data_IF_651660410178
#
_entry.id   IF_651660410178
#
_cell.length_a   1.000
_cell.length_b   1.000
_cell.length_c   1.000
_cell.angle_alpha   90.00
_cell.angle_beta   90.00
_cell.angle_gamma   90.00
#
_symmetry.space_group_name_H-M   'P 1'
#
loop_
_entity.id
_entity.type
_entity.pdbx_description
1 polymer ?
#
# COMPACT_ATOMS: atom_id res chain seq x y z
N UNK A 1 -1.38 60.12 32.01
CA UNK A 1 -1.93 59.29 32.51
C UNK A 1 -2.59 59.00 33.59
N UNK A 2 -3.40 59.23 34.11
CA UNK A 2 -3.79 59.11 36.18
C UNK A 2 -3.50 57.34 35.81
N UNK A 3 -3.14 57.31 37.72
CA UNK A 3 -2.59 55.92 38.40
C UNK A 3 -3.94 54.90 38.08
N UNK A 4 -5.37 55.51 38.29
CA UNK A 4 -6.81 54.62 37.96
C UNK A 4 -6.53 53.99 36.54
N UNK A 5 -6.02 54.82 35.32
CA UNK A 5 -6.10 53.82 34.16
C UNK A 5 -4.80 53.36 33.66
N UNK A 6 -3.99 53.11 34.38
CA UNK A 6 -2.70 51.89 34.86
C UNK A 6 -3.51 51.15 35.46
N UNK A 7 -3.95 50.88 36.13
CA UNK A 7 -4.93 50.33 37.42
C UNK A 7 -6.05 49.16 36.35
N UNK A 8 -6.68 49.86 35.20
CA UNK A 8 -7.92 49.10 34.96
C UNK A 8 -7.15 48.48 33.89
N UNK A 9 -6.13 49.23 32.82
CA UNK A 9 -5.33 48.68 31.96
C UNK A 9 -4.54 47.19 32.61
N UNK A 10 -4.05 46.97 33.13
CA UNK A 10 -3.32 45.61 34.01
C UNK A 10 -4.46 44.78 34.49
N UNK A 11 -5.29 45.13 35.16
CA UNK A 11 -6.88 44.47 35.24
C UNK A 11 -7.33 43.70 34.31
N UNK A 12 -7.09 44.91 33.26
CA UNK A 12 -8.21 43.76 31.59
C UNK A 12 -6.96 43.06 31.13
N UNK A 13 -5.99 43.25 31.29
CA UNK A 13 -4.60 42.66 30.78
C UNK A 13 -4.36 41.38 31.39
N UNK A 14 -4.81 40.99 32.95
CA UNK A 14 -5.03 39.92 33.75
C UNK A 14 -6.38 39.39 33.19
N UNK A 15 -7.19 39.70 33.32
CA UNK A 15 -8.36 38.98 33.18
C UNK A 15 -8.68 38.63 31.88
N UNK A 16 -7.86 39.06 30.46
CA UNK A 16 -7.76 38.44 29.50
C UNK A 16 -6.81 37.30 29.30
N UNK A 17 -5.70 37.48 30.34
CA UNK A 17 -4.80 36.13 30.23
C UNK A 17 -5.20 34.88 30.81
N UNK A 18 -6.13 35.29 31.93
CA UNK A 18 -6.64 34.25 32.40
C UNK A 18 -8.28 33.80 31.83
N UNK A 19 -8.23 34.17 29.95
CA UNK A 19 -8.99 33.43 29.41
C UNK A 19 -8.22 32.74 28.39
N UNK A 20 -7.11 32.56 28.22
CA UNK A 20 -6.31 32.23 27.50
C UNK A 20 -5.84 30.49 27.76
N UNK A 21 -6.18 30.25 29.35
CA UNK A 21 -6.24 28.61 29.81
C UNK A 21 -7.47 27.91 30.34
N UNK A 22 -8.43 28.34 29.04
CA UNK A 22 -8.92 27.54 28.51
C UNK A 22 -8.39 26.07 28.15
N UNK A 23 -8.05 25.38 28.56
CA UNK A 23 -7.49 23.84 28.43
C UNK A 23 -9.20 23.59 27.74
N UNK A 24 -8.67 23.03 26.59
CA UNK A 24 -9.73 22.25 25.94
C UNK A 24 -9.87 20.80 27.00
N UNK A 25 -10.68 21.23 28.04
CA UNK A 25 -11.05 19.74 28.89
C UNK A 25 -12.09 18.55 27.61
N UNK A 26 -11.46 18.53 26.74
CA UNK A 26 -12.68 17.28 26.16
C UNK A 26 -12.88 16.42 26.68
N UNK A 27 -14.05 16.57 27.13
CA UNK A 27 -14.43 15.38 27.69
C UNK A 27 -14.75 13.89 26.78
N UNK A 28 -13.95 13.04 28.44
CA UNK A 28 -13.89 11.57 27.60
C UNK A 28 -14.87 11.17 27.14
N UNK A 29 -15.23 10.53 26.04
CA UNK A 29 -16.11 9.81 25.46
C UNK A 29 -16.64 8.62 26.87
N UNK A 30 -17.83 7.89 26.84
CA UNK A 30 -17.60 7.27 27.47
C UNK A 30 -17.61 5.57 27.57
N UNK A 31 -16.48 5.73 26.28
CA UNK A 31 -15.61 4.41 25.98
C UNK A 31 -14.43 4.53 26.76
N UNK A 32 -13.95 5.76 26.28
CA UNK A 32 -12.61 6.21 27.34
C UNK A 32 -12.82 6.05 28.72
N UNK A 33 -13.61 6.52 29.22
CA UNK A 33 -13.80 6.53 30.73
C UNK A 33 -13.87 5.41 30.74
N UNK A 34 -14.54 4.51 30.43
CA UNK A 34 -15.10 2.91 31.40
C UNK A 34 -13.39 1.85 30.47
N UNK A 35 -12.61 2.63 29.93
CA UNK A 35 -10.84 1.85 29.36
C UNK A 35 -10.16 2.16 30.33
N UNK A 36 -10.21 3.92 31.04
CA UNK A 36 -9.18 3.89 31.93
C UNK A 36 -8.73 3.30 33.22
N UNK A 37 -9.80 2.06 33.75
CA UNK A 37 -9.20 1.13 34.48
C UNK A 37 -8.17 0.24 33.76
N UNK A 38 -7.99 -0.22 32.14
CA UNK A 38 -6.84 -0.88 31.64
C UNK A 38 -5.66 0.10 31.29
N UNK A 39 -4.42 -0.47 31.82
CA UNK A 39 -3.14 -0.38 31.84
C UNK A 39 -2.83 -1.63 30.67
N UNK A 40 -2.39 -1.18 29.69
CA UNK A 40 -1.32 -2.51 28.87
C UNK A 40 -0.09 -2.36 29.39
N UNK A 41 0.74 -3.44 29.38
CA UNK A 41 2.02 -3.66 29.97
C UNK A 41 2.70 -4.63 28.68
N UNK A 42 3.87 -4.50 28.22
CA UNK A 42 4.28 -5.09 27.37
C UNK A 42 5.21 -6.58 28.16
N UNK A 43 4.73 -7.38 27.54
CA UNK A 43 4.97 -8.90 27.85
C UNK A 43 6.11 -9.14 27.02
N UNK A 44 7.10 -8.78 26.94
CA UNK A 44 8.19 -8.99 25.64
C UNK A 44 7.63 -9.18 24.55
N UNK A 45 9.10 -9.54 23.05
CA UNK A 45 8.66 -9.84 22.14
C UNK A 45 7.59 -10.86 21.97
N UNK A 46 6.92 -11.44 21.02
CA UNK A 46 6.55 -12.37 20.51
C UNK A 46 7.07 -13.57 19.70
N UNK A 47 7.33 -14.61 19.47
CA UNK A 47 8.40 -15.48 19.21
C UNK A 47 8.23 -15.43 17.50
N UNK A 48 6.46 -15.25 17.35
CA UNK A 48 6.15 -14.91 15.67
C UNK A 48 5.51 -14.15 15.83
N UNK A 49 5.44 -13.10 14.68
CA UNK A 49 4.52 -12.13 15.14
C UNK A 49 4.37 -11.39 13.37
N UNK A 50 3.54 -11.05 12.72
CA UNK A 50 3.36 -10.45 11.11
C UNK A 50 4.19 -11.45 10.23
N UNK A 51 4.07 -10.66 9.10
CA UNK A 51 4.25 -10.40 7.81
C UNK A 51 4.67 -9.51 7.02
N UNK A 52 6.12 -9.15 7.15
CA UNK A 52 6.46 -8.10 6.03
C UNK A 52 5.98 -7.65 4.53
N UNK A 53 4.48 -6.47 4.45
CA UNK A 53 3.99 -6.33 3.31
C UNK A 53 4.55 -5.97 1.92
N UNK A 54 5.53 -4.94 2.67
CA UNK A 54 6.02 -4.17 1.85
C UNK A 54 7.73 -3.55 2.79
N UNK A 55 8.30 -2.93 1.60
CA UNK A 55 9.98 -1.99 2.07
C UNK A 55 10.29 -1.28 1.18
N UNK A 56 10.39 0.00 1.96
CA UNK A 56 10.78 1.07 1.31
C UNK A 56 11.99 1.45 1.53
N UNK A 57 12.82 1.89 0.48
CA UNK A 57 14.54 2.64 1.01
C UNK A 57 14.24 3.67 0.62
N UNK A 58 15.05 4.90 1.57
CA UNK A 58 15.10 5.85 0.91
C UNK A 58 16.56 6.17 -0.11
N UNK A 59 16.50 6.73 -1.25
CA UNK A 59 17.68 6.94 -2.60
C UNK A 59 18.17 7.94 -1.99
N UNK A 60 17.96 8.74 -1.01
CA UNK A 60 18.68 9.82 -0.82
C UNK A 60 19.79 9.18 0.37
N UNK A 61 19.32 8.33 1.14
CA UNK A 61 20.07 7.35 2.36
C UNK A 61 19.84 5.89 2.34
N UNK A 62 20.62 5.31 1.94
CA UNK A 62 20.11 3.31 1.81
C UNK A 62 20.60 3.33 3.31
N UNK A 63 20.38 3.71 4.60
CA UNK A 63 20.57 3.34 6.08
C UNK A 63 19.16 3.25 6.44
N UNK A 64 18.23 4.53 5.58
CA UNK A 64 16.77 4.53 5.84
C UNK A 64 15.82 4.12 5.11
N UNK A 65 15.19 2.90 6.01
CA UNK A 65 14.20 2.09 5.60
C UNK A 65 12.70 2.08 6.06
N UNK A 66 11.75 1.70 5.78
CA UNK A 66 10.61 1.82 6.42
C UNK A 66 9.87 0.71 6.03
N UNK A 67 9.24 -0.48 6.62
CA UNK A 67 9.12 -1.72 7.03
C UNK A 67 7.59 -1.86 7.34
N UNK A 68 6.23 -2.22 6.24
CA UNK A 68 5.16 -1.99 6.41
C UNK A 68 4.98 -3.65 7.11
N UNK A 69 4.32 -3.68 8.06
CA UNK A 69 3.90 -5.06 8.46
C UNK A 69 2.38 -5.55 8.61
N UNK A 70 2.50 -6.64 8.15
CA UNK A 70 0.84 -7.17 8.16
C UNK A 70 -0.12 -6.86 9.17
N UNK A 71 0.47 -7.01 10.16
CA UNK A 71 -0.03 -6.94 11.58
C UNK A 71 1.29 -6.45 13.00
N UNK A 72 1.67 -5.94 12.42
CA UNK A 72 2.44 -4.57 13.15
C UNK A 72 2.79 -3.27 12.83
N UNK A 73 2.12 -2.66 12.21
CA UNK A 73 2.44 -1.03 12.03
C UNK A 73 3.11 -1.20 11.19
N UNK A 74 3.82 0.26 11.16
CA UNK A 74 5.14 0.42 10.47
C UNK A 74 6.31 0.77 11.20
N UNK A 75 7.52 0.50 10.62
CA UNK A 75 8.44 0.26 11.53
C UNK A 75 9.69 1.38 10.35
N UNK A 76 10.59 2.12 11.08
CA UNK A 76 11.30 2.76 10.54
C UNK A 76 13.25 2.08 11.23
N UNK A 77 14.44 2.19 10.49
CA UNK A 77 15.20 2.07 10.65
C UNK A 77 16.62 3.29 9.74
N UNK A 78 17.38 3.91 10.73
CA UNK A 78 18.30 4.94 9.95
C UNK A 78 19.52 4.42 10.05
N UNK A 79 19.92 2.85 9.97
CA UNK A 79 21.07 2.10 10.50
C UNK A 79 21.07 0.71 9.79
N UNK A 80 20.01 0.71 8.64
CA UNK A 80 20.55 -0.76 7.60
C UNK A 80 20.04 -1.44 8.61
N UNK A 81 18.70 -1.70 9.90
CA UNK A 81 18.09 -2.45 10.23
C UNK A 81 18.78 -2.93 11.56
N UNK A 82 19.80 -2.36 11.90
CA UNK A 82 20.16 -2.50 13.02
C UNK A 82 19.47 -1.99 14.56
N UNK A 83 18.68 -1.01 14.03
CA UNK A 83 17.75 -0.81 15.35
C UNK A 83 16.29 -0.65 14.37
N UNK A 84 15.61 -0.72 14.96
CA UNK A 84 14.20 -0.35 14.61
C UNK A 84 13.05 0.44 15.46
N UNK A 85 12.54 1.39 14.93
CA UNK A 85 11.70 2.47 15.82
C UNK A 85 9.92 2.22 14.98
N UNK A 86 9.11 1.58 16.06
CA UNK A 86 7.87 1.94 15.73
C UNK A 86 7.24 3.17 15.41
N UNK A 87 6.30 3.60 14.64
CA UNK A 87 5.79 4.94 14.09
C UNK A 87 4.36 4.55 14.18
N UNK A 88 4.02 3.41 14.38
CA UNK A 88 2.30 3.51 14.08
C UNK A 88 1.77 3.13 15.78
N UNK A 89 2.62 2.61 16.42
CA UNK A 89 1.69 2.35 17.63
C UNK A 89 1.06 3.30 18.62
N UNK A 90 0.63 4.39 18.08
CA UNK A 90 0.10 5.56 18.93
C UNK A 90 -1.32 5.50 17.50
N UNK A 91 -1.22 4.99 16.51
CA UNK A 91 -2.43 5.54 15.56
C UNK A 91 -3.63 4.45 15.85
N UNK A 92 -4.68 4.83 15.44
CA UNK A 92 -5.93 3.58 15.50
C UNK A 92 -5.84 2.57 14.17
N UNK A 93 -4.74 2.22 13.51
CA UNK A 93 -4.48 1.09 12.69
C UNK A 93 -3.51 0.39 12.94
N UNK A 94 -3.07 -0.70 12.67
CA UNK A 94 -2.47 -1.52 12.91
C UNK A 94 -1.95 -2.33 11.79
N UNK A 95 -2.40 -2.70 10.84
CA UNK A 95 -2.57 -3.47 10.13
C UNK A 95 -2.14 -2.68 8.46
N UNK A 96 -1.01 -2.88 8.06
CA UNK A 96 -0.43 -2.07 6.84
C UNK A 96 -0.21 -3.53 5.61
N UNK A 97 -0.64 -2.64 4.37
CA UNK A 97 -0.27 -3.23 3.16
C UNK A 97 0.89 -2.95 2.24
N UNK A 98 1.07 -1.40 2.19
CA UNK A 98 2.07 -1.02 1.48
C UNK A 98 3.06 0.25 2.12
N UNK A 99 4.02 0.68 1.67
CA UNK A 99 4.55 2.07 1.94
C UNK A 99 5.63 2.57 0.86
N UNK A 100 5.26 3.86 0.85
CA UNK A 100 5.74 4.77 -0.56
C UNK A 100 6.55 6.03 0.27
N UNK A 101 7.86 6.19 -0.22
CA UNK A 101 8.61 7.53 -0.05
C UNK A 101 8.47 8.36 -0.82
N UNK A 102 7.86 9.28 -1.17
CA UNK A 102 7.51 9.95 -1.90
C UNK A 102 8.81 10.62 -2.86
N UNK A 103 9.14 10.52 -3.74
CA UNK A 103 10.37 10.80 -4.60
C UNK A 103 10.47 12.25 -4.74
N UNK A 104 9.68 12.80 -4.42
CA UNK A 104 10.61 14.63 -4.30
C UNK A 104 10.63 14.84 -2.99
N UNK A 105 10.01 14.34 -1.91
CA UNK A 105 10.35 14.50 -0.52
C UNK A 105 10.63 13.20 0.53
N UNK A 106 11.82 12.80 0.72
CA UNK A 106 11.72 11.70 1.94
C UNK A 106 11.45 11.78 3.05
N UNK A 107 11.30 12.78 3.56
CA UNK A 107 10.13 13.40 4.56
C UNK A 107 8.91 12.69 4.80
N UNK A 108 8.06 12.87 3.21
CA UNK A 108 6.81 12.86 2.83
C UNK A 108 6.47 10.93 2.69
N UNK A 109 5.73 10.56 3.35
CA UNK A 109 5.87 8.91 3.90
C UNK A 109 4.15 8.43 3.03
N UNK A 110 3.97 7.98 2.31
CA UNK A 110 2.15 7.21 2.22
C UNK A 110 2.65 5.65 2.63
N UNK A 111 1.25 5.26 3.44
CA UNK A 111 1.13 4.03 3.75
C UNK A 111 -0.15 3.79 3.22
N UNK A 112 -0.50 3.08 2.76
CA UNK A 112 -2.22 2.33 2.47
C UNK A 112 -1.67 1.24 3.11
N UNK A 113 -2.98 0.95 4.32
CA UNK A 113 -3.34 0.10 5.26
C UNK A 113 -4.18 -0.91 4.99
N UNK A 114 -4.37 -1.89 5.85
CA UNK A 114 -5.12 -3.21 5.67
C UNK A 114 -3.98 -4.25 4.55
N UNK A 115 -3.93 -5.37 4.99
CA UNK A 115 -2.58 -6.29 4.34
C UNK A 115 -2.76 -6.81 3.46
N UNK A 116 -2.28 -6.97 1.62
CA UNK A 116 -2.32 -7.26 0.59
C UNK A 116 -3.09 -8.56 0.27
N UNK A 117 -3.85 -9.42 1.09
CA UNK A 117 -3.56 -10.74 1.10
C UNK A 117 -4.70 -11.30 1.02
N UNK A 118 -5.25 -12.52 0.89
CA UNK A 118 -6.91 -13.01 1.39
C UNK A 118 -7.20 -14.26 2.01
N UNK A 119 -6.01 -14.13 3.44
CA UNK A 119 -6.34 -14.54 4.34
C UNK A 119 -7.80 -14.89 5.06
N UNK A 120 -8.53 -15.45 6.07
CA UNK A 120 -9.25 -15.32 6.76
C UNK A 120 -8.26 -14.19 8.22
N UNK A 121 -7.11 -14.14 8.69
CA UNK A 121 -6.71 -13.59 9.68
C UNK A 121 -5.95 -12.25 9.69
N UNK A 122 -6.32 -11.42 7.89
CA UNK A 122 -5.90 -10.36 7.24
C UNK A 122 -6.59 -9.62 7.77
N UNK A 123 -6.11 -8.25 8.58
CA UNK A 123 -5.89 -7.07 9.37
C UNK A 123 -6.73 -6.29 8.17
N UNK A 124 -7.75 -5.88 8.63
CA UNK A 124 -8.47 -4.69 8.12
C UNK A 124 -7.91 -3.32 8.35
N UNK A 125 -7.33 -2.61 7.18
CA UNK A 125 -7.00 -0.96 6.89
C UNK A 125 -8.24 0.13 7.17
N UNK A 126 -7.35 1.15 7.12
CA UNK A 126 -8.79 2.83 7.72
C UNK A 126 -8.56 3.47 6.28
N UNK A 127 -8.01 3.04 5.32
CA UNK A 127 -7.58 3.81 4.33
C UNK A 127 -5.84 4.66 3.56
N UNK A 128 -5.83 5.44 2.86
CA UNK A 128 -4.54 5.85 2.72
C UNK A 128 -4.17 6.81 3.75
N UNK A 129 -2.76 6.63 4.39
CA UNK A 129 -2.48 7.67 5.27
C UNK A 129 -1.25 8.42 4.61
N UNK A 130 -1.05 9.49 5.09
CA UNK A 130 0.59 10.03 4.97
C UNK A 130 0.99 11.30 6.18
N UNK A 131 2.46 10.84 6.02
CA UNK A 131 3.33 11.49 6.96
C UNK A 131 3.72 12.64 6.29
N UNK A 132 4.31 13.75 6.86
CA UNK A 132 4.97 15.21 5.97
C UNK A 132 6.10 14.98 6.76
N UNK A 133 6.65 14.38 8.01
CA UNK A 133 7.82 14.70 9.01
C UNK A 133 8.55 13.15 9.31
N UNK A 134 8.41 12.15 8.01
CA UNK A 134 9.25 11.20 8.27
C UNK A 134 8.42 10.11 9.30
N UNK A 135 7.54 10.10 9.34
CA UNK A 135 6.68 9.19 9.91
C UNK A 135 6.16 9.50 11.30
N UNK A 136 6.42 10.56 12.11
CA UNK A 136 6.13 11.06 13.20
C UNK A 136 4.59 11.27 13.57
N UNK A 137 4.20 11.80 12.49
CA UNK A 137 2.67 12.00 12.56
C UNK A 137 1.89 11.48 11.11
N UNK A 138 0.84 11.27 11.43
CA UNK A 138 0.06 10.38 10.50
C UNK A 138 -1.44 11.33 10.09
N UNK A 139 -1.82 11.64 8.82
CA UNK A 139 -3.08 12.43 8.58
C UNK A 139 -3.98 11.52 7.72
N UNK A 140 -5.12 10.95 7.62
CA UNK A 140 -5.86 10.09 6.66
C UNK A 140 -6.44 11.01 5.20
N UNK A 141 -5.49 10.38 4.28
CA UNK A 141 -6.12 11.06 2.94
C UNK A 141 -6.80 10.35 1.87
N UNK A 142 -8.02 9.61 2.66
CA UNK A 142 -8.74 9.41 2.10
C UNK A 142 -9.09 7.69 1.76
N UNK A 143 -9.97 6.98 0.68
CA UNK A 143 -9.77 5.47 0.67
C UNK A 143 -10.51 4.78 2.08
N UNK A 144 -11.18 5.75 3.00
CA UNK A 144 -11.97 4.69 3.91
C UNK A 144 -12.62 3.65 3.99
N UNK A 145 -12.55 3.46 3.05
CA UNK A 145 -13.50 1.99 2.91
C UNK A 145 -13.21 1.07 1.75
N UNK A 146 -11.43 1.72 1.39
CA UNK A 146 -10.48 0.35 0.74
C UNK A 146 -10.09 -0.96 1.45
N UNK A 147 -10.29 -0.70 2.64
CA UNK A 147 -10.24 -2.01 3.63
C UNK A 147 -8.69 -2.82 3.60
N UNK A 148 -8.10 -2.76 2.18
CA UNK A 148 -6.70 -2.92 1.57
C UNK A 148 -6.05 -2.52 0.63
N UNK A 149 -5.07 -1.39 0.92
CA UNK A 149 -4.46 -1.15 -0.06
C UNK A 149 -2.79 -1.57 -0.53
N UNK A 150 -2.76 -2.08 -1.61
CA UNK A 150 -1.54 -3.10 -1.96
C UNK A 150 -0.38 -2.16 -2.56
N UNK A 151 -0.67 -0.82 -3.25
CA UNK A 151 0.56 -0.74 -3.97
C UNK A 151 -0.12 0.80 -3.83
N UNK A 152 0.95 1.97 -3.82
CA UNK A 152 0.82 3.53 -3.58
C UNK A 152 1.81 4.02 -5.11
N UNK A 153 2.07 4.86 -6.03
CA UNK A 153 2.53 5.33 -6.80
C UNK A 153 2.93 6.98 -6.74
N UNK A 154 3.59 7.21 -6.94
CA UNK A 154 3.92 8.64 -7.07
C UNK A 154 4.72 9.36 -8.36
N UNK A 155 3.84 9.56 -9.12
CA UNK A 155 4.72 10.26 -10.33
C UNK A 155 6.19 10.82 -10.20
N UNK A 156 6.79 10.40 -10.79
CA UNK A 156 8.33 10.95 -10.76
C UNK A 156 8.52 11.95 -10.94
N UNK A 157 7.74 12.78 -11.37
CA UNK A 157 7.82 14.46 -12.08
C UNK A 157 6.79 15.73 -11.26
N UNK A 158 6.28 14.69 -10.69
CA UNK A 158 4.90 15.96 -10.57
C UNK A 158 4.09 15.33 -9.29
N UNK A 159 4.67 15.88 -8.24
CA UNK A 159 4.15 15.26 -6.61
C UNK A 159 2.79 15.31 -6.18
N UNK A 160 2.33 16.29 -7.68
CA UNK A 160 0.48 15.75 -7.43
C UNK A 160 -0.45 14.53 -8.05
N UNK A 161 0.30 14.28 -8.58
CA UNK A 161 -0.48 13.06 -9.24
C UNK A 161 0.45 11.39 -8.73
N UNK A 162 -0.76 11.41 -8.04
CA UNK A 162 -0.67 9.77 -7.01
C UNK A 162 -1.56 8.81 -7.65
N UNK A 163 -0.92 7.06 -7.66
CA UNK A 163 -1.94 6.07 -8.15
C UNK A 163 -1.56 5.58 -6.85
N UNK A 164 -3.15 4.75 -6.69
CA UNK A 164 -3.01 3.43 -5.14
C UNK A 164 -3.97 2.67 -6.08
N UNK A 165 -3.20 1.00 -6.04
CA UNK A 165 -3.91 0.11 -6.07
C UNK A 165 -4.86 -0.40 -4.98
N UNK A 166 -6.13 -0.68 -4.67
CA UNK A 166 -6.95 -0.77 -4.05
C UNK A 166 -7.62 -2.16 -4.08
N UNK A 167 -7.48 -3.36 -3.26
CA UNK A 167 -8.06 -4.51 -3.69
C UNK A 167 -9.57 -4.80 -2.94
N UNK A 168 -9.55 -3.13 -2.02
CA UNK A 168 -11.75 -3.30 -1.57
C UNK A 168 -11.76 -4.28 -0.43
N UNK A 169 -12.44 -4.49 -0.09
CA UNK A 169 -13.01 -5.52 1.17
C UNK A 169 -13.07 -6.73 1.22
N UNK A 170 -12.58 -8.02 1.76
CA UNK A 170 -12.46 -9.01 1.28
C UNK A 170 -13.92 -10.18 1.46
N UNK A 171 -15.06 -9.77 2.22
CA UNK A 171 -15.72 -10.33 3.02
C UNK A 171 -16.75 -9.81 2.02
N UNK A 172 -17.34 -8.45 1.81
CA UNK A 172 -18.51 -8.03 1.02
C UNK A 172 -18.31 -7.79 -0.27
N UNK A 173 -18.97 -7.18 -0.70
CA UNK A 173 -18.92 -6.73 -2.15
C UNK A 173 -19.02 -5.29 -2.12
N UNK A 174 -18.50 -4.63 -2.93
CA UNK A 174 -18.35 -2.71 -3.44
C UNK A 174 -17.06 -2.28 -2.27
N UNK A 175 -17.44 -1.39 -1.37
CA UNK A 175 -16.35 -0.40 -1.04
C UNK A 175 -15.71 0.26 -2.33
N UNK A 176 -14.56 0.96 -1.55
CA UNK A 176 -13.88 1.24 -2.22
C UNK A 176 -12.28 0.26 -3.24
N UNK A 177 -12.45 0.24 -4.28
CA UNK A 177 -11.82 -0.87 -4.80
C UNK A 177 -11.47 -0.36 -6.29
N UNK A 178 -10.33 -0.73 -7.02
CA UNK A 178 -9.65 -0.19 -8.61
C UNK A 178 -8.34 -0.23 -8.15
N UNK A 179 -8.09 0.88 -9.35
CA UNK A 179 -7.20 1.74 -9.25
C UNK A 179 -7.74 3.04 -8.97
N UNK A 180 -7.08 3.70 -8.22
CA UNK A 180 -7.43 5.59 -7.61
C UNK A 180 -6.43 5.96 -8.20
N UNK A 181 -6.76 7.33 -8.89
CA UNK A 181 -5.71 8.58 -9.46
C UNK A 181 -6.03 9.67 -8.19
N UNK A 182 -5.10 10.23 -8.09
CA UNK A 182 -5.18 12.04 -7.24
C UNK A 182 -4.29 13.09 -8.33
N UNK A 183 -4.58 13.64 -8.37
CA UNK A 183 -4.20 15.20 -9.27
C UNK A 183 -3.77 16.08 -8.61
N UNK A 184 -4.09 15.92 -7.15
CA UNK A 184 -3.67 17.64 -6.54
C UNK A 184 -3.23 17.04 -4.96
N UNK A 185 -1.88 16.31 -4.96
CA UNK A 185 -1.56 15.72 -4.27
C UNK A 185 -2.06 14.63 -2.85
N UNK A 186 -2.83 13.98 -3.35
CA UNK A 186 -4.41 12.91 -2.10
C UNK A 186 -5.15 13.81 -1.83
N UNK A 187 -5.69 14.95 -1.74
CA UNK A 187 -6.83 15.88 -1.43
C UNK A 187 -7.86 15.01 -1.93
N UNK A 188 -8.12 14.82 -3.36
CA UNK A 188 -9.53 14.36 -3.53
C UNK A 188 -8.77 12.92 -4.85
N UNK A 189 -9.49 12.01 -4.79
CA UNK A 189 -9.30 10.54 -5.60
C UNK A 189 -10.69 10.07 -6.72
N UNK A 190 -9.69 9.79 -7.82
CA UNK A 190 -11.00 9.58 -8.87
C UNK A 190 -10.84 7.94 -9.14
N UNK A 191 -11.92 6.96 -9.08
CA UNK A 191 -11.36 5.72 -9.79
C UNK A 191 -11.49 5.47 -11.30
N UNK A 192 -10.10 5.13 -11.17
CA UNK A 192 -9.94 4.98 -12.75
C UNK A 192 -9.95 3.68 -13.28
N UNK A 193 -9.76 3.09 -12.59
CA UNK A 193 -9.78 1.19 -13.42
C UNK A 193 -11.23 0.51 -12.26
N UNK A 194 -12.22 0.68 -12.65
CA UNK A 194 -13.60 0.09 -11.81
C UNK A 194 -13.96 -1.38 -12.42
N UNK A 195 -13.76 -2.29 -12.37
CA UNK A 195 -14.18 -3.41 -13.34
C UNK A 195 -15.68 -4.09 -12.55
N UNK A 196 -15.51 -4.05 -10.88
CA UNK A 196 -16.71 -5.15 -10.68
C UNK A 196 -16.92 -5.30 -9.20
N UNK A 197 -17.97 -5.18 -8.68
CA UNK A 197 -18.21 -5.33 -7.04
C UNK A 197 -17.07 -6.07 -6.32
N UNK A 198 -16.16 -6.72 -7.02
CA UNK A 198 -15.89 -8.29 -6.48
C UNK A 198 -14.39 -8.01 -7.05
N UNK A 199 -13.66 -6.77 -7.43
CA UNK A 199 -12.23 -6.79 -8.42
C UNK A 199 -11.88 -5.74 -8.28
N UNK A 200 -10.50 -5.80 -7.76
CA UNK A 200 -9.69 -4.59 -7.09
C UNK A 200 -8.68 -4.71 -8.05
N UNK A 201 -7.67 -3.90 -7.91
CA UNK A 201 -6.16 -3.59 -8.28
C UNK A 201 -5.14 -3.93 -6.98
N UNK A 202 -4.72 -5.12 -7.27
CA UNK A 202 -3.41 -5.89 -6.58
C UNK A 202 -1.78 -5.75 -6.81
N UNK A 203 -1.84 -5.27 -7.94
CA UNK A 203 -0.51 -4.42 -8.45
C UNK A 203 -0.30 -3.34 -9.24
N UNK A 204 0.73 -2.32 -9.41
CA UNK A 204 0.79 -1.44 -10.39
C UNK A 204 2.10 -1.40 -10.74
N UNK A 205 2.55 -0.80 -11.97
CA UNK A 205 3.66 -0.56 -12.10
C UNK A 205 3.98 0.44 -13.01
N UNK A 206 4.93 1.52 -12.48
CA UNK A 206 4.99 2.48 -13.92
C UNK A 206 6.36 2.42 -14.83
N UNK A 207 6.31 2.73 -16.14
CA UNK A 207 7.36 3.14 -17.19
C UNK A 207 7.92 4.55 -16.50
N UNK A 208 9.18 4.48 -15.76
CA UNK A 208 10.02 5.76 -15.04
C UNK A 208 10.37 6.27 -16.44
N UNK A 209 10.70 5.75 -17.61
CA UNK A 209 10.98 6.83 -18.78
C UNK A 209 10.21 7.56 -19.55
N UNK A 210 8.92 6.78 -19.06
CA UNK A 210 7.43 7.43 -19.80
C UNK A 210 6.38 7.32 -19.03
N UNK A 211 6.18 8.31 -17.74
CA UNK A 211 5.28 7.99 -16.96
C UNK A 211 3.90 8.16 -17.10
N UNK A 212 3.56 8.39 -18.83
CA UNK A 212 2.40 7.95 -19.13
C UNK A 212 1.65 6.73 -19.46
N UNK A 213 2.99 5.56 -19.49
CA UNK A 213 2.52 4.88 -19.28
C UNK A 213 2.67 3.19 -18.28
N UNK A 214 1.60 2.92 -17.69
CA UNK A 214 1.44 2.31 -16.10
C UNK A 214 0.55 0.95 -16.55
N UNK A 215 0.64 -0.06 -15.75
CA UNK A 215 0.30 -1.41 -16.02
C UNK A 215 0.06 -1.44 -14.72
N UNK A 216 -1.33 -2.66 -14.51
CA UNK A 216 -2.06 -2.81 -13.31
C UNK A 216 -2.63 -4.28 -13.11
N UNK A 217 -2.61 -4.87 -12.19
CA UNK A 217 -2.78 -6.24 -12.12
C UNK A 217 -4.71 -6.31 -11.55
N UNK A 218 -5.25 -6.25 -12.17
CA UNK A 218 -6.64 -6.40 -11.50
C UNK A 218 -6.95 -8.15 -10.63
N UNK A 219 -7.83 -8.27 -9.56
CA UNK A 219 -8.17 -9.45 -8.61
C UNK A 219 -9.25 -9.60 -8.38
N UNK A 220 -10.09 -10.54 -8.42
CA UNK A 220 -11.34 -10.71 -8.29
C UNK A 220 -11.00 -11.99 -7.13
N UNK A 221 -11.24 -11.30 -5.79
CA UNK A 221 -11.51 -12.01 -4.53
C UNK A 221 -12.59 -11.91 -3.69
N UNK A 222 -13.30 -13.11 -3.11
CA UNK A 222 -14.57 -12.90 -2.21
C UNK A 222 -14.24 -14.19 -0.82
N UNK A 223 -14.56 -14.00 0.51
CA UNK A 223 -14.35 -14.93 1.28
C UNK A 223 -15.52 -14.29 1.78
N UNK A 224 -15.93 -16.11 2.07
CA UNK A 224 -16.90 -16.25 3.37
C UNK A 224 -16.28 -16.99 4.07
N UNK A 225 -17.37 -17.73 5.31
CA UNK A 225 -16.86 -18.48 6.19
C UNK A 225 -16.75 -20.02 6.11
N UNK A 226 -17.42 -20.52 4.50
CA UNK A 226 -17.34 -21.79 3.96
C UNK A 226 -16.18 -21.75 2.71
N UNK A 227 -16.08 -20.78 2.33
CA UNK A 227 -15.37 -20.44 0.74
C UNK A 227 -14.13 -19.40 0.89
N UNK A 228 -13.12 -19.54 0.25
CA UNK A 228 -12.12 -18.36 -0.76
C UNK A 228 -12.31 -18.65 -1.98
N UNK A 229 -12.85 -17.78 -2.85
CA UNK A 229 -12.34 -17.43 -4.22
C UNK A 229 -11.29 -16.20 -4.10
N UNK A 230 -10.06 -16.84 -4.86
CA UNK A 230 -9.07 -16.16 -5.05
C UNK A 230 -8.77 -15.97 -6.23
N UNK A 231 -9.86 -15.93 -7.58
CA UNK A 231 -9.24 -16.12 -8.72
C UNK A 231 -10.71 -15.45 -9.25
N UNK A 232 -10.97 -14.96 -10.49
CA UNK A 232 -12.04 -15.34 -11.76
C UNK A 232 -12.35 -14.32 -12.66
N UNK A 233 -13.03 -14.19 -13.45
CA UNK A 233 -12.93 -13.18 -14.71
C UNK A 233 -12.67 -11.97 -15.15
N UNK A 234 -12.94 -11.42 -13.63
CA UNK A 234 -12.49 -9.71 -13.45
C UNK A 234 -10.99 -9.82 -13.11
N UNK A 235 -10.06 -10.87 -12.71
CA UNK A 235 -8.38 -10.72 -12.74
C UNK A 235 -8.12 -10.68 -14.05
N UNK A 236 -7.38 -10.12 -14.00
CA UNK A 236 -6.60 -9.73 -15.72
C UNK A 236 -5.30 -8.35 -15.67
N UNK A 237 -4.19 -8.38 -16.59
CA UNK A 237 -3.34 -7.55 -16.92
C UNK A 237 -3.90 -6.67 -17.46
N UNK A 238 -4.25 -4.94 -17.03
CA UNK A 238 -4.01 -3.65 -17.71
C UNK A 238 -3.35 -2.61 -18.39
N UNK A 239 -3.02 -2.37 -19.30
CA UNK A 239 -2.23 -1.07 -19.70
C UNK A 239 -3.02 0.54 -19.80
N UNK A 240 -2.27 1.32 -19.47
CA UNK A 240 -2.47 2.45 -19.37
C UNK A 240 -1.59 3.58 -20.41
N UNK A 241 -1.99 4.13 -21.55
CA UNK A 241 -0.73 5.06 -22.54
C UNK A 241 -1.25 6.46 -21.80
N UNK A 242 -2.21 6.96 -20.95
CA UNK A 242 -2.47 8.33 -21.18
C UNK A 242 -2.62 8.50 -19.33
N UNK A 243 -1.40 8.10 -18.28
CA UNK A 243 -1.28 8.43 -17.29
C UNK A 243 -2.29 7.77 -16.00
N UNK A 244 -2.98 6.55 -16.61
CA UNK A 244 -3.93 5.77 -16.11
C UNK A 244 -5.23 6.65 -15.76
N UNK A 245 -6.05 7.62 -17.24
CA UNK A 245 -7.33 8.06 -17.38
C UNK A 245 -7.97 6.74 -17.81
N UNK A 246 -7.23 6.26 -18.91
CA UNK A 246 -7.93 4.92 -19.79
C UNK A 246 -7.50 3.98 -19.00
N UNK A 247 -7.26 2.82 -19.21
CA UNK A 247 -7.43 1.30 -19.36
C UNK A 247 -7.78 -0.01 -20.01
N UNK A 248 -7.31 -0.50 -20.94
CA UNK A 248 -7.39 -1.90 -21.73
C UNK A 248 -6.64 -3.11 -21.37
N UNK A 249 -7.39 -3.76 -21.45
CA UNK A 249 -6.75 -5.60 -21.16
C UNK A 249 -5.86 -5.69 -22.28
N UNK A 250 -4.04 -6.52 -21.68
CA UNK A 250 -3.09 -6.95 -22.45
C UNK A 250 -3.02 -8.12 -21.95
N UNK A 251 -3.88 -9.58 -22.65
CA UNK A 251 -4.35 -10.85 -22.17
C UNK A 251 -3.46 -11.76 -23.47
N UNK A 252 -3.43 -11.24 -24.65
CA UNK A 252 -2.61 -12.02 -25.51
C UNK A 252 -1.05 -12.67 -25.06
N UNK A 253 -1.67 -14.08 -25.19
CA UNK A 253 -0.56 -15.41 -24.13
C UNK A 253 -0.72 -15.46 -22.81
N UNK A 254 -1.41 -14.73 -22.58
CA UNK A 254 -1.83 -15.26 -20.88
C UNK A 254 -3.03 -16.40 -21.16
N UNK A 255 -3.21 -17.15 -19.68
CA UNK A 255 -4.09 -18.20 -19.59
C UNK A 255 -5.38 -18.18 -19.88
N UNK A 256 -6.29 -18.52 -20.47
CA UNK A 256 -7.75 -18.49 -20.46
C UNK A 256 -8.17 -18.62 -19.85
N UNK A 257 -8.08 -19.33 -18.90
CA UNK A 257 -8.62 -19.83 -17.40
C UNK A 257 -8.74 -18.90 -16.24
N UNK A 258 -9.37 -18.67 -15.44
CA UNK A 258 -9.65 -17.50 -14.38
C UNK A 258 -8.17 -17.87 -13.36
N UNK A 259 -7.24 -16.27 -13.37
CA UNK A 259 -6.39 -16.33 -12.81
C UNK A 259 -7.27 -15.51 -11.29
N UNK A 260 -5.97 -16.22 -10.68
CA UNK A 260 -5.63 -15.88 -9.51
C UNK A 260 -4.91 -14.51 -9.43
N UNK A 261 -4.10 -14.41 -7.91
CA UNK A 261 -3.35 -13.39 -7.75
C UNK A 261 -2.23 -13.15 -8.64
N UNK A 262 -2.06 -12.03 -9.03
CA UNK A 262 -1.04 -11.54 -9.96
C UNK A 262 0.37 -10.76 -9.20
N UNK A 263 1.62 -11.16 -9.49
CA UNK A 263 2.45 -9.92 -9.03
C UNK A 263 3.13 -9.66 -10.22
N UNK A 264 3.30 -8.05 -10.41
CA UNK A 264 3.69 -7.73 -11.70
C UNK A 264 5.57 -6.77 -11.56
N UNK A 265 6.25 -6.88 -12.22
CA UNK A 265 7.14 -5.92 -12.21
C UNK A 265 7.38 -6.03 -14.10
N UNK A 266 8.08 -4.43 -13.87
CA UNK A 266 9.09 -3.98 -15.40
C UNK A 266 10.19 -3.74 -14.78
N UNK A 267 11.29 -4.41 -16.29
CA UNK A 267 12.69 -4.71 -16.23
C UNK A 267 12.87 -2.51 -15.92
N UNK A 268 13.26 -2.55 -14.94
CA UNK A 268 14.30 -1.22 -14.86
C UNK A 268 15.11 -0.63 -15.77
N UNK A 269 16.36 -1.63 -16.53
CA UNK A 269 16.94 -2.02 -17.72
C UNK A 269 16.33 -1.58 -19.22
N UNK A 270 14.93 -1.93 -19.52
CA UNK A 270 14.29 -1.97 -20.66
C UNK A 270 12.69 -1.88 -20.19
N UNK A 271 11.89 -0.83 -20.16
CA UNK A 271 10.86 -0.67 -19.95
C UNK A 271 9.76 -1.73 -20.92
N UNK A 272 10.26 -1.82 -21.93
CA UNK A 272 9.73 -2.78 -23.14
C UNK A 272 9.39 -4.23 -22.45
N UNK A 273 9.98 -4.86 -21.55
CA UNK A 273 10.22 -5.42 -20.99
C UNK A 273 9.63 -5.77 -19.29
N UNK A 274 8.31 -6.47 -19.20
CA UNK A 274 7.20 -6.61 -18.49
C UNK A 274 7.72 -8.49 -18.00
N UNK A 275 7.65 -8.43 -16.47
CA UNK A 275 6.98 -10.34 -16.06
C UNK A 275 5.79 -10.14 -14.99
N UNK A 276 5.20 -11.27 -14.92
CA UNK A 276 3.93 -11.43 -14.36
C UNK A 276 4.12 -12.70 -13.81
N UNK A 277 4.31 -12.68 -12.47
CA UNK A 277 3.98 -13.91 -11.82
C UNK A 277 2.39 -14.43 -11.55
N UNK A 278 1.58 -15.32 -12.21
CA UNK A 278 0.50 -15.46 -12.31
C UNK A 278 -0.22 -16.64 -11.38
N UNK A 279 -0.66 -16.75 -10.80
CA UNK A 279 -1.56 -17.96 -10.08
C UNK A 279 -2.73 -18.27 -10.42
N UNK A 280 -3.03 -19.93 -10.52
CA UNK A 280 -3.76 -20.46 -11.35
C UNK A 280 -4.75 -21.75 -10.29
N UNK A 281 -4.91 -22.26 -10.98
CA UNK A 281 -6.03 -23.00 -10.05
C UNK A 281 -5.58 -24.07 -9.82
N UNK A 282 -5.90 -25.38 -8.67
CA UNK A 282 -5.06 -26.10 -7.78
C UNK A 282 -3.91 -25.77 -7.84
N UNK A 283 -3.40 -24.76 -7.12
CA UNK A 283 -2.30 -24.04 -6.28
C UNK A 283 -1.21 -24.78 -7.35
N UNK A 284 -1.23 -24.34 -8.48
CA UNK A 284 -0.51 -24.07 -9.89
C UNK A 284 -0.69 -22.52 -10.01
N UNK A 285 0.51 -22.18 -11.12
CA UNK A 285 1.31 -20.66 -11.44
C UNK A 285 1.94 -20.96 -12.35
N UNK A 286 2.69 -19.58 -12.89
CA UNK A 286 3.44 -19.54 -13.81
C UNK A 286 3.97 -18.00 -13.67
N UNK A 287 5.06 -17.90 -14.18
CA UNK A 287 5.56 -16.68 -14.42
C UNK A 287 6.05 -16.58 -16.19
N UNK A 288 5.00 -15.39 -16.67
CA UNK A 288 5.28 -14.82 -18.07
C UNK A 288 5.89 -13.36 -18.11
N UNK A 289 6.59 -13.87 -19.16
CA UNK A 289 7.47 -12.27 -19.81
C UNK A 289 6.76 -11.81 -21.22
N UNK A 290 6.71 -10.59 -21.20
CA UNK A 290 6.12 -9.66 -22.28
C UNK A 290 7.97 -8.90 -22.55
N UNK A 291 8.24 -8.72 -23.83
CA UNK A 291 8.99 -7.87 -24.41
C UNK A 291 8.84 -6.68 -25.92
N UNK A 292 7.67 -6.70 -25.60
CA UNK A 292 6.95 -5.92 -26.29
C UNK A 292 5.70 -4.69 -25.37
N UNK A 293 6.02 -4.29 -24.89
CA UNK A 293 4.69 -3.27 -23.63
C UNK A 293 3.73 -4.28 -23.33
N UNK A 294 3.70 -5.69 -23.12
CA UNK A 294 2.41 -6.00 -23.13
C UNK A 294 1.43 -6.60 -23.87
N UNK A 295 2.20 -6.50 -25.21
CA UNK A 295 1.39 -6.47 -26.43
C UNK A 295 1.58 -7.99 -26.83
N UNK A 296 2.17 -8.94 -26.18
CA UNK A 296 2.02 -10.20 -26.08
C UNK A 296 2.92 -11.47 -24.88
N UNK A 297 2.36 -12.34 -24.26
CA UNK A 297 3.09 -12.99 -23.20
C UNK A 297 3.29 -14.21 -23.38
N UNK A 298 4.99 -14.55 -23.14
CA UNK A 298 4.90 -15.93 -23.06
C UNK A 298 5.19 -16.39 -22.05
N UNK A 299 5.44 -17.93 -21.17
CA UNK A 299 5.01 -19.01 -20.50
C UNK A 299 6.58 -18.79 -20.41
N UNK A 300 7.62 -18.88 -19.33
CA UNK A 300 8.55 -18.78 -19.02
C UNK A 300 8.71 -20.19 -18.06
N UNK A 301 8.19 -20.30 -16.77
CA UNK A 301 8.28 -20.95 -15.97
C UNK A 301 6.74 -21.29 -15.14
N UNK A 302 6.88 -22.78 -14.61
CA UNK A 302 5.93 -23.22 -13.95
C UNK A 302 6.15 -22.48 -12.26
N UNK A 303 6.97 -21.74 -11.87
CA UNK A 303 7.32 -21.82 -10.69
C UNK A 303 6.23 -20.65 -9.94
N UNK A 304 5.70 -21.17 -8.99
CA UNK A 304 5.26 -20.76 -7.86
C UNK A 304 6.08 -20.96 -6.53
N UNK A 305 6.11 -19.95 -5.64
CA UNK A 305 6.68 -20.02 -4.59
C UNK A 305 6.25 -20.44 -3.31
N UNK A 306 6.38 -21.92 -3.51
CA UNK A 306 6.14 -22.94 -2.25
C UNK A 306 4.31 -22.67 -2.24
N UNK A 307 3.45 -22.68 -2.92
CA UNK A 307 2.08 -22.77 -3.12
C UNK A 307 1.25 -21.43 -3.39
N UNK A 308 0.29 -21.60 -3.95
CA UNK A 308 -0.46 -20.53 -3.95
C UNK A 308 -1.34 -20.53 -2.87
N UNK A 309 -2.15 -19.61 -2.87
CA UNK A 309 -3.09 -19.45 -1.67
C UNK A 309 -3.47 -18.02 -1.10
N UNK A 310 -4.47 -18.08 0.05
CA UNK A 310 -4.94 -16.57 0.47
C UNK A 310 -3.61 -15.73 1.44
N UNK A 311 -2.92 -16.73 1.44
CA UNK A 311 -1.89 -16.40 2.55
C UNK A 311 -0.45 -15.69 2.22
N UNK A 312 -0.70 -15.24 0.83
CA UNK A 312 1.16 -15.08 0.33
C UNK A 312 0.95 -13.84 -0.64
N UNK A 313 1.79 -12.79 -0.72
CA UNK A 313 2.04 -11.79 -1.08
C UNK A 313 2.00 -11.85 -2.43
N UNK A 314 2.84 -12.70 -3.58
CA UNK A 314 3.46 -13.08 -4.86
C UNK A 314 3.67 -11.94 -5.08
N UNK A 315 4.82 -11.17 -4.71
CA UNK A 315 5.02 -10.06 -5.13
C UNK A 315 6.77 -9.97 -5.89
N UNK A 316 6.60 -9.56 -6.99
CA UNK A 316 7.57 -10.10 -8.33
C UNK A 316 8.54 -8.73 -8.28
N UNK A 317 9.95 -8.64 -8.44
CA UNK A 317 10.98 -7.78 -8.23
C UNK A 317 11.89 -8.08 -9.38
N UNK A 318 11.73 -6.96 -10.36
CA UNK A 318 13.11 -6.80 -11.11
C UNK A 318 14.22 -6.41 -10.92
N UNK A 319 15.55 -6.95 -10.87
CA UNK A 319 16.53 -6.58 -10.65
C UNK A 319 17.17 -5.17 -11.34
N UNK A 320 17.39 -3.81 -10.54
CA UNK A 320 17.81 -2.85 -11.15
C UNK A 320 19.16 -2.97 -11.70
N UNK A 321 19.98 -3.93 -11.10
CA UNK A 321 21.38 -4.53 -11.69
C UNK A 321 21.71 -5.39 -12.32
N UNK A 322 20.97 -6.08 -12.71
CA UNK A 322 21.11 -7.56 -13.86
C UNK A 322 20.04 -7.42 -14.39
N UNK A 323 20.18 -7.16 -15.81
CA UNK A 323 18.69 -7.63 -16.92
C UNK A 323 18.05 -9.14 -16.86
N UNK A 324 17.43 -9.26 -16.88
CA UNK A 324 16.03 -10.89 -17.04
C UNK A 324 16.51 -11.54 -15.66
N UNK A 325 17.00 -10.50 -14.23
CA UNK A 325 16.92 -11.18 -13.00
C UNK A 325 16.20 -11.04 -12.36
N UNK A 326 15.19 -11.78 -11.81
CA UNK A 326 14.09 -11.37 -10.93
C UNK A 326 13.82 -12.39 -10.12
N UNK A 327 13.29 -11.78 -8.60
CA UNK A 327 12.87 -12.59 -7.86
C UNK A 327 11.32 -12.51 -7.69
N UNK A 328 11.09 -14.05 -7.10
CA UNK A 328 9.40 -13.66 -6.79
C UNK A 328 9.42 -14.10 -5.23
N UNK A 329 8.98 -13.27 -4.19
CA UNK A 329 9.00 -13.21 -3.02
C UNK A 329 7.16 -13.50 -2.79
N UNK A 330 7.36 -14.54 -1.78
CA UNK A 330 6.43 -15.51 -1.61
C UNK A 330 6.69 -16.22 -0.28
N UNK A 331 6.51 -17.35 -0.22
CA UNK A 331 6.65 -18.52 0.77
C UNK A 331 8.31 -18.62 1.04
N UNK A 332 8.59 -18.74 -0.08
CA UNK A 332 10.12 -18.64 -0.53
C UNK A 332 10.44 -17.26 -1.33
N UNK A 333 11.56 -17.20 -0.91
CA UNK A 333 11.95 -16.62 -2.85
C UNK A 333 13.16 -17.54 -3.42
N UNK A 334 12.28 -16.83 -4.72
CA UNK A 334 13.15 -17.58 -5.80
C UNK A 334 13.95 -17.00 -6.61
N UNK A 335 15.05 -17.01 -7.46
CA UNK A 335 15.16 -16.10 -8.22
C UNK A 335 15.29 -16.82 -9.64
N UNK A 336 15.24 -16.30 -10.45
CA UNK A 336 15.47 -16.58 -11.66
C UNK A 336 16.45 -15.33 -12.23
N UNK A 337 17.59 -15.57 -13.73
CA UNK A 337 18.38 -15.05 -13.71
C UNK A 337 18.57 -14.79 -15.17
N UNK A 338 17.27 -15.27 -15.92
CA UNK A 338 17.36 -15.77 -17.63
C UNK A 338 15.52 -14.93 -17.71
N UNK A 339 14.98 -14.79 -16.99
CA UNK A 339 13.63 -14.01 -17.02
C UNK A 339 12.39 -15.13 -17.05
#
# INVERSE_FOLDING_TARGET
>A
MNLTNKLFVILLSFVFSIHMIAQDNKEKSVIENALDGFKFRSIGPAFMSGRIADIAIDHNNENVWYVAVGSGGLWKTTNSGTTWTPLTDKESFYSTGCVTIDPHNNEKIWLGTGENVGGRHVGIGHGLFVSEDGGKTWKNSGLKKSEHISKIIVHPKDPNTIWVAVQGPLWSPGGERGLYKSIDGGKTWENTLNINQWTGVTDLVIDASNPAILYAASWQRHRNVAAYMGGGPGTSLHKSTDGGNNWFKIDNGLPKSNMGKIGLAISPMKSNVLYAAIELDHRKGAVYKSTNSGGSWTKMSDAVSGGTGPHYYQELVASPHQFDKIFLMNVRALVSEDG
#
